data_IF_110187327237
#
_entry.id   IF_110187327237
#
_cell.length_a   1.000
_cell.length_b   1.000
_cell.length_c   1.000
_cell.angle_alpha   90.00
_cell.angle_beta   90.00
_cell.angle_gamma   90.00
#
_symmetry.space_group_name_H-M   'P 1'
#
loop_
_entity.id
_entity.type
_entity.pdbx_description
1 polymer ?
#
# COMPACT_ATOMS: atom_id res chain seq x y z
N UNK A 1 -12.02 -7.08 -1.37
CA UNK A 1 -11.69 -5.60 -0.63
C UNK A 1 -11.81 -6.16 0.88
N UNK A 2 -10.42 -5.82 1.32
CA UNK A 2 -9.99 -6.34 3.09
C UNK A 2 -10.56 -5.35 3.95
N UNK A 3 -11.57 -5.11 5.26
CA UNK A 3 -11.35 -4.48 6.09
C UNK A 3 -10.37 -5.06 7.20
N UNK A 4 -9.54 -3.45 7.40
CA UNK A 4 -8.78 -3.59 8.22
C UNK A 4 -8.62 -2.64 9.83
N UNK A 5 -7.79 -2.77 10.71
CA UNK A 5 -7.99 -1.88 12.02
C UNK A 5 -6.22 -1.77 11.67
N UNK A 6 -5.88 -0.58 11.94
CA UNK A 6 -4.38 -0.19 11.97
C UNK A 6 -4.37 -0.20 13.63
N UNK A 7 -3.23 0.32 14.16
CA UNK A 7 -2.42 0.20 15.62
C UNK A 7 -3.41 1.33 16.30
N UNK A 8 -3.32 2.31 15.10
CA UNK A 8 -3.68 3.60 15.86
C UNK A 8 -5.43 3.48 16.34
N UNK A 9 -5.98 2.41 15.70
CA UNK A 9 -7.26 2.16 16.14
C UNK A 9 -8.46 2.27 14.80
N UNK A 10 -7.86 3.34 14.11
CA UNK A 10 -8.26 3.55 12.82
C UNK A 10 -8.87 2.28 12.22
N UNK A 11 -10.07 2.30 11.63
CA UNK A 11 -10.63 1.23 10.53
C UNK A 11 -10.09 1.88 8.80
N UNK A 12 -9.71 1.01 7.82
CA UNK A 12 -9.44 1.09 6.74
C UNK A 12 -9.68 -0.32 5.81
N UNK A 13 -10.04 0.33 4.75
CA UNK A 13 -10.98 -0.63 3.27
C UNK A 13 -10.03 -0.92 2.82
N UNK A 14 -8.82 -2.00 2.71
CA UNK A 14 -7.58 -2.43 1.41
C UNK A 14 -8.47 -2.79 0.01
N UNK A 15 -7.92 -2.16 -0.75
CA UNK A 15 -8.60 -2.15 -2.31
C UNK A 15 -7.71 -3.50 -2.36
N UNK A 16 -8.58 -4.60 -3.50
CA UNK A 16 -7.98 -5.94 -3.93
C UNK A 16 -7.29 -5.35 -5.08
N UNK A 17 -5.88 -5.96 -6.27
CA UNK A 17 -5.08 -5.03 -7.03
C UNK A 17 -5.23 -6.08 -7.74
N UNK A 18 -5.37 -5.80 -9.06
CA UNK A 18 -4.61 -6.58 -10.14
C UNK A 18 -3.40 -6.92 -9.94
N UNK A 19 -2.83 -8.74 -10.86
CA UNK A 19 -1.69 -8.85 -11.18
C UNK A 19 -0.70 -7.42 -11.78
N UNK A 20 -1.40 -7.16 -12.67
CA UNK A 20 -0.77 -6.02 -13.54
C UNK A 20 -0.11 -4.69 -12.58
N UNK A 21 -0.88 -4.50 -11.73
CA UNK A 21 -0.98 -3.11 -10.53
C UNK A 21 -0.03 -3.55 -9.45
N UNK A 22 -0.10 -4.98 -9.47
CA UNK A 22 0.89 -5.75 -8.30
C UNK A 22 2.25 -5.36 -9.30
N UNK A 23 2.42 -5.86 -10.04
CA UNK A 23 3.36 -5.92 -11.00
C UNK A 23 4.17 -4.42 -10.92
N UNK A 24 3.37 -3.50 -11.55
CA UNK A 24 3.64 -2.59 -11.77
C UNK A 24 4.45 -1.55 -10.82
N UNK A 25 3.71 -1.95 -8.89
CA UNK A 25 3.98 -1.34 -7.81
C UNK A 25 5.40 -2.17 -7.43
N UNK A 26 5.49 -3.39 -7.56
CA UNK A 26 7.21 -4.15 -7.09
C UNK A 26 8.41 -3.66 -8.00
N UNK A 27 7.71 -2.97 -9.20
CA UNK A 27 9.14 -2.44 -10.26
C UNK A 27 9.53 -1.23 -10.23
N UNK A 28 9.02 -0.27 -8.92
CA UNK A 28 9.29 0.66 -8.83
C UNK A 28 10.32 0.47 -7.62
N UNK A 29 10.80 0.12 -6.80
CA UNK A 29 11.80 0.01 -6.08
C UNK A 29 12.94 -0.04 -6.64
N UNK A 30 13.89 0.08 -6.84
CA UNK A 30 15.18 0.08 -7.75
C UNK A 30 16.60 -0.23 -6.49
N UNK A 31 17.10 -1.82 -6.98
CA UNK A 31 18.09 -2.13 -5.63
C UNK A 31 19.24 -1.51 -6.63
N UNK A 32 20.50 -0.86 -5.89
CA UNK A 32 21.85 -0.52 -6.47
C UNK A 32 23.14 -0.90 -6.16
N UNK A 33 24.07 -1.12 -6.29
CA UNK A 33 24.94 -1.58 -5.53
C UNK A 33 25.87 -0.18 -5.67
N UNK A 34 26.28 0.05 -4.63
CA UNK A 34 27.80 1.02 -4.09
C UNK A 34 28.83 0.39 -4.12
N UNK A 35 29.82 0.64 -4.88
CA UNK A 35 30.77 0.02 -5.49
C UNK A 35 30.54 -2.04 -4.86
N UNK A 36 31.38 -2.47 -4.39
CA UNK A 36 31.16 -3.96 -4.36
C UNK A 36 30.54 -4.62 -3.31
N UNK A 37 30.24 -3.85 -2.36
CA UNK A 37 29.57 -4.47 -1.31
C UNK A 37 28.26 -3.96 -0.72
N UNK A 38 27.70 -2.24 -0.73
CA UNK A 38 27.13 -1.69 -0.44
C UNK A 38 25.50 -1.77 -1.16
N UNK A 39 24.22 -2.63 -0.93
CA UNK A 39 23.12 -2.04 -1.44
C UNK A 39 22.34 -1.04 -0.95
N UNK A 40 21.63 -0.33 -1.56
CA UNK A 40 20.94 0.59 -1.62
C UNK A 40 19.68 0.41 -2.16
N UNK A 41 18.12 0.75 -1.61
CA UNK A 41 17.13 0.72 -2.31
C UNK A 41 16.75 2.06 -2.83
N UNK A 42 16.55 2.79 -3.65
CA UNK A 42 16.13 3.81 -4.05
C UNK A 42 14.28 3.88 -4.46
N UNK A 43 14.15 4.82 -4.68
CA UNK A 43 12.73 4.77 -4.32
C UNK A 43 11.88 4.49 -3.76
N UNK A 44 12.35 4.59 -2.84
CA UNK A 44 11.25 3.58 -1.29
C UNK A 44 10.03 4.40 -1.20
N UNK A 45 10.04 5.85 -0.93
CA UNK A 45 9.10 7.08 -0.59
C UNK A 45 8.47 6.74 -1.89
N UNK A 46 8.70 6.91 -3.28
CA UNK A 46 8.15 6.67 -4.13
C UNK A 46 6.50 5.38 -4.08
N UNK A 47 7.31 4.24 -4.06
CA UNK A 47 6.78 2.86 -3.89
C UNK A 47 6.06 3.26 -2.93
N UNK A 48 5.75 3.67 -1.64
CA UNK A 48 5.24 3.79 -0.76
C UNK A 48 3.99 4.36 -0.92
N UNK A 49 4.05 5.57 -1.41
CA UNK A 49 3.12 6.41 -1.82
C UNK A 49 2.25 5.83 -2.55
N UNK A 50 2.68 5.24 -3.78
CA UNK A 50 2.49 4.14 -5.42
C UNK A 50 1.37 3.27 -4.60
N UNK A 51 1.62 2.32 -3.56
CA UNK A 51 1.17 1.36 -2.77
C UNK A 51 -0.12 1.94 -2.07
N UNK A 52 0.19 3.09 -1.51
CA UNK A 52 -0.92 3.97 -0.62
C UNK A 52 -2.27 4.33 -1.57
N UNK A 53 -1.82 4.80 -2.65
CA UNK A 53 -2.41 5.61 -3.58
C UNK A 53 -3.21 4.15 -4.32
N UNK A 54 -2.55 2.90 -4.61
CA UNK A 54 -3.67 2.17 -5.17
C UNK A 54 -4.48 0.99 -4.49
N UNK A 55 -3.95 0.58 -3.25
CA UNK A 55 -4.52 0.00 -2.35
C UNK A 55 -5.53 0.63 -1.41
N UNK A 56 -5.58 1.59 -1.21
CA UNK A 56 -6.81 2.25 -0.39
C UNK A 56 -8.38 2.28 -0.78
N UNK A 57 -9.08 1.68 -0.70
CA UNK A 57 -10.20 1.62 -0.88
C UNK A 57 -11.34 2.44 -0.28
N UNK A 58 -10.88 2.53 0.94
CA UNK A 58 -11.98 3.72 1.65
C UNK A 58 -11.66 3.51 3.57
N UNK A 59 -12.34 3.63 4.60
CA UNK A 59 -12.01 3.50 5.59
C UNK A 59 -12.46 5.29 6.55
N UNK A 60 -11.79 5.38 7.57
CA UNK A 60 -11.76 6.34 8.44
C UNK A 60 -11.20 7.66 8.34
N UNK A 61 -11.73 8.37 6.75
CA UNK A 61 -10.68 9.30 5.75
C UNK A 61 -11.83 10.18 6.61
N UNK A 62 -11.70 11.48 6.05
CA UNK A 62 -12.10 12.75 6.19
C UNK A 62 -12.21 13.35 5.15
N UNK A 63 -14.18 13.60 4.42
CA UNK A 63 -13.94 14.53 3.32
C UNK A 63 -13.53 13.40 1.87
N UNK A 64 -13.53 12.32 2.24
CA UNK A 64 -13.10 11.43 0.83
C UNK A 64 -13.69 9.97 0.92
N UNK A 65 -14.59 9.42 -0.54
CA UNK A 65 -14.90 8.32 -0.63
C UNK A 65 -14.57 7.62 -1.59
N UNK A 66 -14.08 6.72 -2.18
CA UNK A 66 -13.56 5.88 -3.09
C UNK A 66 -15.07 5.68 -4.15
N UNK A 67 -14.47 6.08 -5.06
CA UNK A 67 -15.53 6.65 -6.63
C UNK A 67 -14.22 6.17 -7.80
N UNK A 68 -13.73 4.89 -7.36
CA UNK A 68 -12.73 4.37 -8.33
C UNK A 68 -11.43 5.43 -9.00
N UNK A 69 -11.71 6.02 -8.16
CA UNK A 69 -10.06 7.56 -8.07
C UNK A 69 -9.16 7.16 -6.51
N UNK A 70 -8.12 7.40 -7.12
CA UNK A 70 -6.95 7.02 -6.31
C UNK A 70 -7.43 8.49 -5.28
N UNK A 71 -6.62 7.99 -3.75
CA UNK A 71 -7.18 8.80 -2.59
C UNK A 71 -6.52 9.97 -3.07
N UNK A 72 -6.86 11.25 -2.91
CA UNK A 72 -5.73 12.49 -3.21
C UNK A 72 -5.08 12.65 -1.63
N UNK A 73 -4.49 13.67 -2.48
CA UNK A 73 -3.18 13.77 -0.77
C UNK A 73 -3.54 14.27 -0.07
N UNK A 74 -4.93 14.90 0.33
CA UNK A 74 -5.35 14.92 1.45
C UNK A 74 -5.59 13.73 2.12
N UNK A 75 -5.94 12.87 1.99
CA UNK A 75 -6.43 11.44 2.46
C UNK A 75 -4.49 11.02 2.86
N UNK A 76 -4.16 11.47 2.15
CA UNK A 76 -2.40 10.59 2.45
C UNK A 76 -2.28 11.64 4.20
N UNK A 77 -2.28 12.67 3.64
CA UNK A 77 -1.89 13.81 5.17
C UNK A 77 -2.21 13.49 6.04
N UNK A 78 -3.78 12.70 6.47
CA UNK A 78 -4.43 12.39 7.48
C UNK A 78 -3.58 11.07 8.15
N UNK A 79 -3.01 10.37 7.54
CA UNK A 79 -1.83 9.38 7.90
C UNK A 79 -0.67 9.65 8.82
N UNK A 80 -0.69 9.32 9.81
CA UNK A 80 0.65 9.91 10.83
C UNK A 80 1.71 8.98 9.99
N UNK A 81 3.19 8.92 9.84
CA UNK A 81 3.74 8.52 9.44
C UNK A 81 3.94 6.64 9.77
N UNK A 82 3.95 6.50 10.96
CA UNK A 82 3.70 5.06 11.70
C UNK A 82 1.95 4.18 10.98
N UNK A 83 1.18 5.07 10.95
CA UNK A 83 0.18 4.66 9.99
C UNK A 83 0.39 4.30 8.66
N UNK A 84 0.93 5.01 7.50
CA UNK A 84 1.40 5.15 6.52
C UNK A 84 2.38 3.75 5.99
N UNK A 85 3.37 3.66 7.16
CA UNK A 85 4.10 2.23 6.86
C UNK A 85 3.80 1.42 7.33
N UNK A 86 2.44 0.99 8.47
CA UNK A 86 1.80 0.27 8.61
C UNK A 86 0.68 -0.38 7.74
N UNK A 87 0.54 0.80 7.13
CA UNK A 87 -0.86 0.75 5.87
C UNK A 87 0.11 0.13 4.79
N UNK A 88 1.07 0.36 4.70
CA UNK A 88 1.69 0.23 3.47
C UNK A 88 1.63 -1.81 3.61
N UNK A 89 2.45 -2.25 4.35
CA UNK A 89 2.67 -3.64 4.35
C UNK A 89 1.27 -4.03 4.58
N UNK A 90 0.27 -4.19 5.57
CA UNK A 90 -0.80 -4.21 5.47
C UNK A 90 -1.34 -4.19 3.82
N UNK A 91 -1.31 -3.34 2.61
CA UNK A 91 -2.32 -3.64 1.77
C UNK A 91 -1.13 -4.64 1.04
N UNK A 92 0.20 -4.87 0.83
CA UNK A 92 1.26 -5.28 0.39
C UNK A 92 0.45 -7.10 0.67
N UNK A 93 0.38 -6.96 2.31
CA UNK A 93 0.32 -8.44 2.81
C UNK A 93 -1.29 -8.89 1.96
N UNK A 94 -2.51 -7.99 2.27
CA UNK A 94 -3.57 -8.42 1.51
C UNK A 94 -3.41 -8.45 0.07
N UNK A 95 -2.33 -8.61 -0.89
CA UNK A 95 -2.14 -9.02 -2.14
C UNK A 95 -1.13 -10.06 -2.65
N UNK A 96 -1.27 -10.83 -0.96
CA UNK A 96 -0.17 -12.13 -1.23
C UNK A 96 -1.23 -13.05 -1.62
N UNK A 97 -2.04 -13.54 -2.56
CA UNK A 97 -1.98 -14.11 -3.00
C UNK A 97 -2.02 -15.89 -2.84
N UNK A 98 -2.22 -17.01 -1.69
CA UNK A 98 -1.55 -17.99 -0.97
C UNK A 98 -2.55 -18.75 -2.24
N UNK A 99 -1.81 -19.32 -3.32
CA UNK A 99 -1.75 -20.79 -3.91
C UNK A 99 -2.69 -21.69 -2.80
N UNK A 100 -2.61 -22.37 -1.75
CA UNK A 100 -2.25 -23.03 -0.53
C UNK A 100 -4.09 -22.55 0.07
N UNK A 101 -5.08 -22.15 -0.43
CA UNK A 101 -6.04 -21.94 0.18
C UNK A 101 -7.41 -22.09 -0.78
N UNK A 102 -7.95 -23.04 -0.84
CA UNK A 102 -9.47 -22.94 -1.55
C UNK A 102 -10.34 -21.90 -1.45
N UNK A 103 -10.93 -21.09 -2.40
CA UNK A 103 -11.95 -20.11 -2.18
C UNK A 103 -13.12 -21.01 -1.06
N UNK A 104 -13.53 -20.11 -0.01
CA UNK A 104 -14.59 -20.61 0.38
C UNK A 104 -15.91 -20.56 -0.51
#
# INVERSE_FOLDING_TARGET
>A
MFDKKLKSGRKVVIKELTEDQIADLKDIPEIYFIGDQERTIRNTNKANLAWLRCGIGGGEFDDWKPNGVAPPDSVLRQLTDDERLELVVLIQECQIINPKKPSS
#
